data_IF_130146042162
#
_entry.id   IF_130146042162
#
_cell.length_a   1.000
_cell.length_b   1.000
_cell.length_c   1.000
_cell.angle_alpha   90.00
_cell.angle_beta   90.00
_cell.angle_gamma   90.00
#
_symmetry.space_group_name_H-M   'P 1'
#
loop_
_entity.id
_entity.type
_entity.pdbx_description
1 polymer ?
#
# COMPACT_ATOMS: atom_id res chain seq x y z
N UNK A 1 -13.96 24.62 10.69
CA UNK A 1 -14.68 23.46 10.05
C UNK A 1 -14.06 21.93 10.79
N UNK A 2 -14.65 21.90 11.53
CA UNK A 2 -14.40 20.70 12.49
C UNK A 2 -14.33 19.08 11.07
N UNK A 3 -12.78 19.19 11.59
CA UNK A 3 -12.00 18.04 10.86
C UNK A 3 -12.96 16.31 11.26
N UNK A 4 -13.66 16.54 12.09
CA UNK A 4 -14.55 15.05 12.57
C UNK A 4 -15.63 14.80 12.23
N UNK A 5 -15.57 13.85 11.10
CA UNK A 5 -16.66 12.99 10.43
C UNK A 5 -16.37 12.21 9.16
N UNK A 6 -15.20 12.66 8.25
CA UNK A 6 -14.94 11.88 7.49
C UNK A 6 -14.01 10.68 7.25
N UNK A 7 -14.43 9.45 7.12
CA UNK A 7 -13.95 8.13 7.11
C UNK A 7 -13.15 7.45 8.45
N UNK A 8 -14.33 7.23 9.37
CA UNK A 8 -14.02 6.11 10.07
C UNK A 8 -13.92 4.87 9.08
N UNK A 9 -12.72 4.59 8.53
CA UNK A 9 -12.41 3.58 8.03
C UNK A 9 -12.55 2.67 8.98
N UNK A 10 -13.52 1.56 8.80
CA UNK A 10 -14.36 0.93 9.58
C UNK A 10 -13.14 -0.40 10.12
N UNK A 11 -12.82 -0.33 11.70
CA UNK A 11 -11.72 -1.13 12.45
C UNK A 11 -11.60 -2.20 12.11
N UNK A 12 -11.50 -2.71 10.43
CA UNK A 12 -11.30 -4.29 10.32
C UNK A 12 -9.17 -4.57 10.42
N UNK A 13 -9.68 -5.57 11.05
CA UNK A 13 -8.39 -6.47 11.35
C UNK A 13 -7.43 -6.78 10.02
N UNK A 14 -8.21 -6.44 9.14
CA UNK A 14 -6.78 -6.54 7.76
C UNK A 14 -6.86 -5.45 7.28
N UNK A 15 -7.18 -4.32 7.52
CA UNK A 15 -6.70 -2.61 7.34
C UNK A 15 -5.54 -2.55 8.56
N UNK A 16 -5.99 -2.94 9.50
CA UNK A 16 -4.58 -2.71 10.63
C UNK A 16 -3.55 -3.34 10.63
N UNK A 17 -3.91 -4.55 9.69
CA UNK A 17 -2.98 -5.56 9.37
C UNK A 17 -1.85 -4.62 8.26
N UNK A 18 -2.71 -3.97 7.15
CA UNK A 18 -1.99 -3.40 6.03
C UNK A 18 -1.58 -2.47 6.53
N UNK A 19 -2.60 -1.34 7.11
CA UNK A 19 -1.43 -0.14 8.06
C UNK A 19 -0.08 -0.33 8.84
N UNK A 20 0.01 -1.27 9.32
CA UNK A 20 0.96 -1.72 9.85
C UNK A 20 2.22 -2.16 8.97
N UNK A 21 1.70 -2.86 7.65
CA UNK A 21 2.74 -3.07 6.70
C UNK A 21 3.30 -2.03 6.19
N UNK A 22 2.17 -1.12 5.93
CA UNK A 22 3.04 0.62 4.88
C UNK A 22 3.73 1.15 6.25
N UNK A 23 3.65 1.31 7.20
CA UNK A 23 4.69 1.56 8.26
C UNK A 23 5.86 1.00 8.20
N UNK A 24 5.71 -0.61 8.37
CA UNK A 24 7.28 -1.52 8.40
C UNK A 24 7.96 -1.05 7.24
N UNK A 25 6.99 -1.02 6.18
CA UNK A 25 7.58 -0.79 4.64
C UNK A 25 8.44 0.74 4.39
N UNK A 26 7.76 1.44 5.34
CA UNK A 26 8.01 2.81 4.78
C UNK A 26 9.53 3.10 5.71
N UNK A 27 9.48 2.66 7.08
CA UNK A 27 10.64 2.59 7.76
C UNK A 27 11.97 2.07 7.25
N UNK A 28 11.85 0.84 6.55
CA UNK A 28 12.66 -0.07 6.62
C UNK A 28 13.19 0.41 4.77
N UNK A 29 12.35 0.90 4.01
CA UNK A 29 12.71 1.03 2.44
C UNK A 29 13.87 1.19 1.77
N UNK A 30 14.90 2.17 2.45
CA UNK A 30 16.01 2.50 2.62
C UNK A 30 17.24 1.47 2.57
N UNK A 31 17.43 1.33 3.61
CA UNK A 31 17.91 0.40 3.78
C UNK A 31 17.78 -0.72 3.14
N UNK A 32 16.41 -1.43 3.12
CA UNK A 32 16.63 -2.93 2.24
C UNK A 32 16.74 -2.57 0.70
N UNK A 33 16.32 -1.22 0.26
CA UNK A 33 16.87 -1.14 -1.58
C UNK A 33 18.56 -0.78 -1.62
N UNK A 34 18.97 -0.55 -0.24
CA UNK A 34 20.24 -0.52 -0.49
C UNK A 34 20.81 -2.17 -0.39
N UNK A 35 20.65 -3.05 0.52
CA UNK A 35 20.89 -4.21 0.27
C UNK A 35 19.96 -4.99 -0.94
N UNK A 36 19.40 -4.70 -1.77
CA UNK A 36 19.45 -5.43 -2.81
C UNK A 36 19.91 -4.62 -4.04
N UNK A 37 20.41 -3.07 -3.62
CA UNK A 37 21.29 -2.91 -5.14
C UNK A 37 22.57 -4.05 -4.85
N UNK A 38 23.39 -4.16 -3.41
CA UNK A 38 24.34 -4.64 -3.40
C UNK A 38 24.46 -5.84 -3.57
N UNK A 39 23.16 -6.51 -3.63
CA UNK A 39 22.89 -8.26 -3.58
C UNK A 39 23.27 -8.31 -5.23
N UNK A 40 22.45 -7.59 -5.97
CA UNK A 40 22.38 -8.05 -7.43
C UNK A 40 23.16 -7.63 -8.19
N UNK A 41 24.28 -6.58 -7.73
CA UNK A 41 25.46 -5.81 -8.22
C UNK A 41 26.54 -7.41 -8.38
N UNK A 42 26.80 -7.58 -9.69
CA UNK A 42 27.89 -8.19 -10.65
C UNK A 42 29.08 -8.11 -10.31
N UNK A 43 29.05 -6.30 -10.58
CA UNK A 43 30.71 -6.07 -10.04
C UNK A 43 31.64 -6.45 -8.44
N UNK A 44 30.48 -6.10 -7.80
CA UNK A 44 30.85 -6.37 -6.62
C UNK A 44 31.40 -7.76 -6.17
N UNK A 45 32.57 -8.30 -5.02
CA UNK A 45 33.00 -9.36 -5.13
C UNK A 45 31.79 -10.33 -4.41
N UNK A 46 31.49 -11.87 -5.10
CA UNK A 46 30.61 -12.89 -4.33
C UNK A 46 30.42 -12.47 -2.82
N UNK A 47 31.26 -12.79 -1.66
CA UNK A 47 30.90 -12.44 -0.34
C UNK A 47 30.61 -11.51 -0.05
N UNK A 48 30.56 -10.14 -0.60
CA UNK A 48 29.95 -9.02 0.13
C UNK A 48 28.36 -9.05 -0.37
N UNK A 49 28.21 -9.61 -1.78
CA UNK A 49 27.14 -10.01 -2.35
C UNK A 49 25.64 -11.06 -1.59
N UNK A 50 26.85 -11.93 -1.10
CA UNK A 50 26.22 -13.01 -0.08
C UNK A 50 25.97 -12.16 1.25
N UNK A 51 26.38 -11.54 1.83
CA UNK A 51 26.42 -10.96 3.48
C UNK A 51 24.95 -9.91 3.46
N UNK A 52 25.10 -9.34 2.04
CA UNK A 52 24.36 -8.92 1.93
C UNK A 52 22.89 -9.30 1.37
N UNK A 53 23.07 -10.35 0.99
CA UNK A 53 21.97 -11.34 1.00
C UNK A 53 21.32 -12.16 2.53
N UNK A 54 22.27 -12.12 3.16
CA UNK A 54 21.99 -12.86 4.64
C UNK A 54 21.22 -11.58 5.14
N UNK A 55 21.70 -10.27 5.19
CA UNK A 55 21.17 -9.33 5.76
C UNK A 55 19.66 -9.10 5.35
N UNK A 56 19.18 -9.25 4.05
CA UNK A 56 17.90 -9.18 3.63
C UNK A 56 17.17 -10.15 4.31
N UNK A 57 17.66 -11.66 4.47
CA UNK A 57 16.67 -12.64 4.97
C UNK A 57 16.71 -12.60 6.50
N UNK A 58 17.33 -11.37 7.36
CA UNK A 58 16.77 -11.30 8.60
C UNK A 58 15.49 -10.01 8.56
N UNK A 59 15.47 -9.24 7.70
CA UNK A 59 14.26 -8.14 7.53
C UNK A 59 12.90 -9.48 7.77
N UNK A 60 11.72 -8.78 8.78
CA UNK A 60 10.80 -9.07 9.45
C UNK A 60 9.62 -9.47 7.68
N UNK A 61 8.51 -9.89 7.83
CA UNK A 61 7.58 -9.95 7.05
C UNK A 61 6.86 -8.30 6.31
N UNK A 62 7.09 -7.75 7.59
CA UNK A 62 5.87 -6.41 7.18
C UNK A 62 6.97 -5.39 6.84
N UNK A 63 8.27 -5.96 5.98
CA UNK A 63 9.45 -5.05 5.45
C UNK A 63 9.20 -4.72 3.77
N UNK A 64 8.59 -6.00 3.71
CA UNK A 64 8.49 -6.18 2.43
C UNK A 64 7.32 -5.08 1.69
N UNK A 65 7.70 -4.41 0.35
CA UNK A 65 6.58 -3.62 -0.23
C UNK A 65 5.36 -4.83 -1.03
N UNK A 66 5.39 -5.42 -1.68
CA UNK A 66 4.42 -7.08 -1.71
C UNK A 66 3.50 -7.45 -0.65
N UNK A 67 3.68 -7.12 0.09
CA UNK A 67 3.08 -7.39 1.39
C UNK A 67 1.92 -6.37 1.48
N UNK A 68 1.92 -5.07 0.84
CA UNK A 68 0.76 -4.35 1.00
C UNK A 68 -0.04 -4.30 -0.18
N UNK A 69 -1.09 -3.91 0.48
CA UNK A 69 -2.56 -4.15 -0.72
C UNK A 69 -3.57 -2.79 -1.03
N UNK A 70 -3.73 -2.41 -1.96
CA UNK A 70 -5.14 -1.25 -1.97
C UNK A 70 -6.27 -2.12 -1.26
N UNK A 71 -6.88 -1.02 -0.74
CA UNK A 71 -7.74 -1.60 0.32
C UNK A 71 -8.97 -0.04 -0.04
N UNK A 72 -10.17 -0.38 0.16
CA UNK A 72 -11.38 0.73 0.16
C UNK A 72 -10.93 1.21 1.73
N UNK A 73 -11.29 2.82 1.75
CA UNK A 73 -10.89 3.61 2.57
C UNK A 73 -11.92 3.47 3.73
N UNK A 74 -13.53 3.06 3.07
CA UNK A 74 -14.70 3.45 3.92
C UNK A 74 -14.62 2.17 4.40
N UNK A 75 -14.95 1.08 3.47
CA UNK A 75 -14.98 -0.29 4.15
C UNK A 75 -14.56 -1.62 3.81
N UNK A 76 -12.46 -0.75 4.08
CA UNK A 76 -11.53 -2.16 3.95
C UNK A 76 -11.72 -2.98 3.05
N UNK A 77 -12.50 -3.21 2.23
CA UNK A 77 -12.90 -4.42 1.50
C UNK A 77 -11.04 -4.38 0.36
N UNK A 78 -10.81 -5.00 -0.26
CA UNK A 78 -9.36 -5.51 -0.63
C UNK A 78 -9.17 -5.58 -2.42
N UNK A 79 -10.80 -5.54 -2.68
CA UNK A 79 -10.51 -6.42 -4.05
C UNK A 79 -11.92 -5.21 -5.07
N UNK A 80 -11.24 -5.25 -6.30
CA UNK A 80 -12.18 -4.36 -7.12
C UNK A 80 -12.08 -2.73 -6.66
N UNK A 81 -10.73 -1.95 -6.52
CA UNK A 81 -10.48 -0.58 -6.04
C UNK A 81 -10.11 -0.03 -7.11
N UNK A 82 -10.66 1.02 -7.04
CA UNK A 82 -10.03 2.20 -8.15
C UNK A 82 -8.95 2.62 -7.18
N UNK A 83 -7.98 2.82 -7.79
CA UNK A 83 -6.62 3.69 -7.32
C UNK A 83 -6.97 4.36 -6.96
N UNK A 84 -7.34 5.43 -7.64
CA UNK A 84 -7.07 6.96 -7.81
C UNK A 84 -7.84 7.68 -6.82
N UNK A 85 -8.62 7.25 -6.60
CA UNK A 85 -10.10 7.39 -5.94
C UNK A 85 -9.73 6.66 -4.56
N UNK A 86 -9.12 5.64 -4.02
CA UNK A 86 -8.87 4.50 -2.77
C UNK A 86 -10.15 4.18 -2.26
N UNK A 87 -11.57 3.81 -3.43
CA UNK A 87 -12.75 3.33 -3.51
C UNK A 87 -12.64 1.75 -4.10
N UNK A 88 -13.90 1.11 -3.07
CA UNK A 88 -14.08 0.17 -4.08
C UNK A 88 -15.41 0.29 -5.09
N UNK A 89 -15.25 -0.34 -6.36
CA UNK A 89 -16.45 -0.23 -7.29
C UNK A 89 -17.64 0.57 -6.77
N UNK A 90 -18.74 -0.49 -5.88
CA UNK A 90 -19.71 0.26 -5.23
C UNK A 90 -19.71 1.34 -4.63
N UNK A 91 -18.63 2.15 -3.63
CA UNK A 91 -18.50 2.93 -3.18
C UNK A 91 -18.26 4.21 -3.89
N UNK A 92 -17.68 3.60 -4.92
CA UNK A 92 -17.15 4.79 -6.05
C UNK A 92 -18.10 5.37 -6.79
N UNK A 93 -19.52 4.24 -7.51
CA UNK A 93 -20.59 4.30 -7.94
C UNK A 93 -21.48 4.98 -6.98
N UNK A 94 -21.82 4.97 -5.77
CA UNK A 94 -22.62 5.80 -4.97
C UNK A 94 -22.01 7.31 -4.96
N UNK A 95 -20.63 7.67 -4.46
CA UNK A 95 -20.11 8.60 -4.44
C UNK A 95 -20.25 9.48 -5.61
N UNK A 96 -20.41 9.03 -7.09
CA UNK A 96 -20.61 9.49 -8.52
C UNK A 96 -21.76 9.40 -8.22
N UNK A 97 -22.99 9.13 -8.10
CA UNK A 97 -23.96 9.18 -8.27
C UNK A 97 -24.27 10.67 -7.26
N UNK A 98 -23.55 10.65 -6.02
CA UNK A 98 -24.03 11.84 -5.24
C UNK A 98 -23.45 12.97 -5.51
N UNK A 99 -22.08 13.01 -6.57
CA UNK A 99 -21.75 14.15 -7.29
C UNK A 99 -20.63 14.27 -6.24
N UNK A 100 -20.19 13.84 -5.51
CA UNK A 100 -19.07 14.30 -4.23
C UNK A 100 -17.45 14.07 -5.24
N UNK A 101 -17.81 12.80 -6.10
CA UNK A 101 -16.48 13.10 -7.36
C UNK A 101 -16.30 13.88 -8.00
N UNK A 102 -15.57 14.57 -8.08
CA UNK A 102 -15.18 15.90 -8.98
C UNK A 102 -15.04 14.99 -10.39
N UNK A 103 -15.48 15.89 -11.61
CA UNK A 103 -15.35 15.05 -12.44
C UNK A 103 -15.83 13.99 -13.68
N UNK A 104 -16.79 13.37 -12.14
CA UNK A 104 -17.14 11.77 -12.31
C UNK A 104 -18.50 12.19 -13.35
N UNK A 105 -18.97 11.71 -14.80
CA UNK A 105 -20.17 11.77 -15.01
C UNK A 105 -20.05 10.28 -15.39
N UNK A 106 -21.94 9.97 -15.61
CA UNK A 106 -22.47 8.53 -16.35
C UNK A 106 -21.93 8.79 -17.75
N UNK A 107 -21.15 7.87 -18.52
CA UNK A 107 -21.30 7.99 -19.74
C UNK A 107 -22.62 8.09 -20.55
N UNK A 108 -22.33 8.78 -21.62
CA UNK A 108 -23.32 8.72 -22.41
C UNK A 108 -22.59 8.77 -24.20
N UNK A 109 -22.99 7.93 -24.82
CA UNK A 109 -22.48 7.98 -26.60
C UNK A 109 -23.85 7.40 -27.14
#
# INVERSE_FOLDING_TARGET
MSLNNAYKAMRNARVMRDIKARQGVKENEIARRAYLYVARNTTLPPHVRHQAQLQLNTFGKYTRPTTVKNRCIETGRGRGIISEFGLCRFQFRQRALLGELNGVRKACW
#
